data_IF_037959561110
#
_entry.id   IF_037959561110
#
_cell.length_a   1.000
_cell.length_b   1.000
_cell.length_c   1.000
_cell.angle_alpha   90.00
_cell.angle_beta   90.00
_cell.angle_gamma   90.00
#
_symmetry.space_group_name_H-M   'P 1'
#
loop_
_entity.id
_entity.type
_entity.pdbx_description
1 polymer ?
#
# COMPACT_ATOMS: atom_id res chain seq x y z
N UNK A 1 11.50 42.71 45.54
CA UNK A 1 10.80 41.53 45.96
C UNK A 1 9.27 42.47 46.62
N UNK A 2 8.25 41.71 45.70
CA UNK A 2 7.01 42.11 45.70
C UNK A 2 5.76 40.89 45.32
N UNK A 3 5.75 41.06 46.40
CA UNK A 3 4.73 39.70 46.79
C UNK A 3 3.42 40.10 46.34
N UNK A 4 2.80 39.79 44.76
CA UNK A 4 1.58 40.30 44.41
C UNK A 4 0.42 39.22 45.41
N UNK A 5 -0.53 39.20 46.26
CA UNK A 5 -1.43 39.09 47.10
C UNK A 5 -2.38 38.04 46.28
N UNK A 6 -2.43 36.47 46.81
CA UNK A 6 -2.92 35.83 46.13
C UNK A 6 -4.39 34.90 46.75
N UNK A 7 -5.33 36.39 46.75
CA UNK A 7 -6.45 35.92 47.60
C UNK A 7 -7.81 36.77 46.99
N UNK A 8 -7.77 37.22 45.75
CA UNK A 8 -8.80 37.52 44.93
C UNK A 8 -9.63 36.56 44.35
N UNK A 9 -10.75 35.92 45.25
CA UNK A 9 -11.85 35.05 45.06
C UNK A 9 -13.22 36.40 44.70
N UNK A 10 -13.25 36.48 42.96
CA UNK A 10 -14.28 37.38 42.81
C UNK A 10 -15.06 36.39 41.71
N UNK A 11 -16.05 36.86 41.38
CA UNK A 11 -17.23 36.26 40.77
C UNK A 11 -17.64 35.19 39.77
N UNK A 12 -17.51 34.28 40.40
CA UNK A 12 -18.20 32.44 39.33
C UNK A 12 -18.95 31.83 40.63
N UNK A 13 -20.11 31.99 40.79
CA UNK A 13 -20.56 30.86 42.01
C UNK A 13 -20.44 29.35 41.89
N UNK A 14 -19.61 29.10 41.29
CA UNK A 14 -19.42 27.74 41.00
C UNK A 14 -18.25 27.56 41.30
N UNK A 15 -17.27 28.27 41.58
CA UNK A 15 -15.70 27.65 41.36
C UNK A 15 -15.36 26.89 42.49
N UNK A 16 -15.32 25.46 41.95
CA UNK A 16 -14.77 24.79 42.71
C UNK A 16 -13.10 24.61 42.94
N UNK A 17 -12.81 24.97 44.34
CA UNK A 17 -11.43 25.47 44.43
C UNK A 17 -10.64 24.70 43.91
N UNK A 18 -9.58 24.75 43.61
CA UNK A 18 -8.43 24.19 42.94
C UNK A 18 -7.83 23.15 43.39
N UNK A 19 -7.91 22.29 44.76
CA UNK A 19 -7.77 21.48 45.17
C UNK A 19 -8.39 20.06 44.09
N UNK A 20 -9.80 19.96 44.49
CA UNK A 20 -10.79 18.81 43.72
C UNK A 20 -10.19 18.56 42.38
N UNK A 21 -10.02 19.87 41.32
CA UNK A 21 -9.98 19.61 39.72
C UNK A 21 -8.60 19.12 39.92
N UNK A 22 -7.38 19.59 40.26
CA UNK A 22 -6.26 18.81 40.00
C UNK A 22 -5.94 17.14 40.21
N UNK A 23 -6.80 16.60 41.43
CA UNK A 23 -6.87 15.41 41.18
C UNK A 23 -7.69 13.99 40.50
N UNK A 24 -8.42 14.77 39.84
CA UNK A 24 -9.71 14.66 38.91
C UNK A 24 -9.00 14.48 37.55
N UNK A 25 -8.22 15.85 36.95
CA UNK A 25 -7.15 15.68 36.26
C UNK A 25 -6.11 15.05 35.74
N UNK A 26 -5.68 14.66 37.26
CA UNK A 26 -4.43 14.16 37.35
C UNK A 26 -4.70 12.42 36.72
N UNK A 27 -6.16 12.13 37.49
CA UNK A 27 -6.69 10.41 37.64
C UNK A 27 -6.65 10.43 35.69
N UNK A 28 -7.54 11.01 35.46
CA UNK A 28 -7.92 11.42 33.47
C UNK A 28 -6.05 11.28 32.78
N UNK A 29 -5.23 12.14 33.11
CA UNK A 29 -4.44 12.23 32.42
C UNK A 29 -3.39 11.09 32.45
N UNK A 30 -3.29 10.34 33.64
CA UNK A 30 -2.30 9.04 34.16
C UNK A 30 -3.29 7.81 33.39
N UNK A 31 -4.15 7.87 32.90
CA UNK A 31 -5.07 6.77 32.38
C UNK A 31 -5.00 7.42 30.94
N UNK A 32 -4.50 7.73 30.18
CA UNK A 32 -3.83 8.50 29.11
C UNK A 32 -2.47 7.38 28.53
N UNK A 33 -1.53 7.45 29.44
CA UNK A 33 -0.42 6.93 29.01
C UNK A 33 -0.29 5.46 29.84
N UNK A 34 -1.92 4.67 29.16
CA UNK A 34 -1.50 2.93 29.80
C UNK A 34 -1.06 2.09 28.87
N UNK A 35 -0.34 1.37 29.08
CA UNK A 35 0.49 1.00 28.22
C UNK A 35 -0.61 -0.15 26.89
N UNK A 36 -2.00 -0.48 27.36
CA UNK A 36 -3.35 -1.10 27.23
C UNK A 36 -3.41 -0.14 25.66
N UNK A 37 -3.31 1.41 26.30
CA UNK A 37 -4.16 2.27 25.06
C UNK A 37 -3.15 2.25 24.51
N UNK A 38 -2.00 2.09 24.19
CA UNK A 38 -0.99 2.00 23.26
C UNK A 38 -0.57 0.73 22.20
N UNK A 39 -1.45 0.20 23.20
CA UNK A 39 -1.41 -1.72 22.27
C UNK A 39 -3.16 -1.42 21.17
N UNK A 40 -3.81 -0.66 22.01
CA UNK A 40 -5.15 -0.51 21.28
C UNK A 40 -4.75 0.54 19.82
N UNK A 41 -3.94 1.82 20.17
CA UNK A 41 -3.66 2.73 18.94
C UNK A 41 -2.99 1.77 17.96
N UNK A 42 -1.76 0.74 18.30
CA UNK A 42 -1.11 0.11 17.40
C UNK A 42 -1.61 -0.59 16.86
N UNK A 43 -3.02 -1.19 17.14
CA UNK A 43 -3.75 -2.55 16.65
C UNK A 43 -4.54 -1.51 15.59
N UNK A 44 -5.02 -0.11 15.89
CA UNK A 44 -6.16 0.08 15.38
C UNK A 44 -5.25 1.09 13.93
N UNK A 45 -3.64 1.27 14.14
CA UNK A 45 -3.10 1.73 13.26
C UNK A 45 -2.74 0.65 11.96
N UNK A 46 -2.54 -0.26 12.60
CA UNK A 46 -2.30 -1.60 11.59
C UNK A 46 -3.32 -2.28 11.00
N UNK A 47 -4.31 -1.94 11.22
CA UNK A 47 -5.76 -2.31 10.59
C UNK A 47 -6.27 -0.92 9.63
N UNK A 48 -5.69 0.06 9.94
CA UNK A 48 -6.17 1.43 9.25
C UNK A 48 -5.35 1.71 7.86
N UNK A 49 -4.44 1.47 8.28
CA UNK A 49 -2.74 2.16 7.02
C UNK A 49 -2.36 0.61 6.74
N UNK A 50 -2.30 -0.65 6.83
CA UNK A 50 -2.07 -1.66 6.27
C UNK A 50 -3.42 -2.72 5.45
N UNK A 51 -3.32 -2.61 4.09
CA UNK A 51 -3.95 -3.41 3.01
C UNK A 51 -3.47 -4.75 2.90
N UNK A 52 -3.54 -5.99 3.15
CA UNK A 52 -3.46 -7.39 3.34
C UNK A 52 -3.58 -7.45 1.40
N UNK A 53 -2.34 -7.48 0.89
CA UNK A 53 -2.17 -7.85 -0.48
C UNK A 53 -1.87 -9.70 -0.24
N UNK A 54 -2.11 -10.01 -0.98
CA UNK A 54 -1.99 -11.44 -1.25
C UNK A 54 -0.62 -11.75 -1.94
N UNK A 55 0.19 -13.06 -1.62
CA UNK A 55 1.39 -12.95 -2.20
C UNK A 55 1.43 -13.32 -3.22
N UNK A 56 0.45 -14.22 -3.73
CA UNK A 56 0.45 -14.12 -5.34
C UNK A 56 0.29 -13.45 -6.64
N UNK A 57 -1.00 -12.10 -5.77
CA UNK A 57 -0.60 -11.27 -6.59
C UNK A 57 0.33 -10.06 -7.06
N UNK A 58 1.20 -9.82 -5.40
CA UNK A 58 2.93 -9.39 -5.43
C UNK A 58 2.97 -10.16 -6.51
N UNK A 59 3.45 -11.43 -6.25
CA UNK A 59 4.33 -12.15 -7.14
C UNK A 59 4.24 -11.70 -9.18
N UNK A 60 2.86 -12.34 -9.42
CA UNK A 60 2.14 -11.94 -10.29
C UNK A 60 2.60 -10.09 -11.30
N UNK A 61 2.42 -9.15 -9.97
CA UNK A 61 2.93 -7.55 -10.35
C UNK A 61 4.33 -7.55 -10.65
N UNK A 62 4.93 -7.98 -9.82
CA UNK A 62 6.24 -8.72 -10.11
C UNK A 62 7.12 -9.00 -11.22
N UNK A 63 6.39 -10.08 -11.90
CA UNK A 63 6.37 -10.90 -13.24
C UNK A 63 6.20 -10.04 -14.47
N UNK A 64 4.84 -9.22 -14.26
CA UNK A 64 4.32 -8.43 -15.35
C UNK A 64 5.38 -7.05 -15.24
N UNK A 65 5.77 -6.18 -14.06
CA UNK A 65 6.78 -5.22 -14.71
C UNK A 65 8.44 -6.12 -15.15
N UNK A 66 8.58 -7.37 -14.71
CA UNK A 66 10.17 -7.73 -15.66
C UNK A 66 9.96 -8.10 -17.04
N UNK A 67 8.84 -8.44 -16.73
CA UNK A 67 8.32 -8.71 -18.72
C UNK A 67 8.27 -7.21 -19.61
N UNK A 68 7.60 -6.63 -18.55
CA UNK A 68 7.13 -4.86 -19.61
C UNK A 68 8.59 -4.19 -19.27
N UNK A 69 9.49 -4.98 -18.40
CA UNK A 69 10.40 -3.93 -18.87
C UNK A 69 11.71 -4.87 -19.77
N UNK A 70 11.31 -5.66 -19.99
CA UNK A 70 12.68 -6.57 -21.17
C UNK A 70 12.36 -5.87 -22.02
N UNK A 71 13.57 -5.59 -22.89
CA UNK A 71 13.67 -5.19 -24.54
C UNK A 71 12.89 -6.46 -24.93
N UNK A 72 12.19 -5.42 -25.85
CA UNK A 72 12.15 -6.28 -26.81
C UNK A 72 13.01 -7.58 -27.69
N UNK A 73 12.55 -8.74 -27.99
CA UNK A 73 13.11 -9.65 -28.57
C UNK A 73 13.67 -8.72 -30.05
N UNK A 74 14.79 -9.19 -30.06
CA UNK A 74 15.41 -9.08 -31.73
C UNK A 74 15.39 -10.30 -32.49
N UNK A 75 14.26 -10.08 -33.32
CA UNK A 75 14.02 -10.94 -34.22
C UNK A 75 13.97 -11.27 -35.66
N UNK A 76 15.28 -10.45 -35.88
CA UNK A 76 15.94 -9.77 -37.18
C UNK A 76 16.35 -11.04 -37.99
N UNK A 77 17.04 -11.73 -37.45
CA UNK A 77 17.59 -12.88 -38.10
C UNK A 77 17.08 -14.20 -38.04
N UNK A 78 15.53 -14.19 -37.13
CA UNK A 78 14.68 -15.31 -37.95
C UNK A 78 13.88 -14.68 -38.89
N UNK A 79 13.43 -13.46 -39.22
CA UNK A 79 12.86 -12.81 -40.03
C UNK A 79 13.55 -12.87 -41.39
N UNK A 80 14.73 -12.75 -41.30
CA UNK A 80 15.73 -12.84 -42.31
C UNK A 80 16.18 -14.25 -42.99
N UNK A 81 16.07 -15.52 -42.01
CA UNK A 81 16.12 -16.95 -42.76
C UNK A 81 14.86 -16.99 -42.87
N UNK A 82 13.66 -16.62 -42.26
CA UNK A 82 12.13 -17.24 -43.17
C UNK A 82 11.61 -16.24 -44.45
N UNK A 83 12.18 -14.80 -44.89
CA UNK A 83 12.45 -14.58 -46.22
C UNK A 83 12.82 -14.78 -46.98
N UNK A 84 14.53 -15.70 -46.61
CA UNK A 84 15.29 -16.46 -47.54
C UNK A 84 14.21 -17.49 -47.89
N UNK A 85 13.52 -18.09 -47.11
CA UNK A 85 13.30 -19.44 -47.38
C UNK A 85 11.60 -19.55 -48.04
N UNK A 86 11.54 -18.33 -48.26
CA UNK A 86 9.99 -17.82 -49.03
C UNK A 86 10.27 -17.74 -50.22
N UNK A 87 11.49 -16.73 -50.09
CA UNK A 87 12.05 -16.39 -51.57
C UNK A 87 12.39 -17.56 -52.82
N UNK A 88 13.05 -18.72 -51.70
CA UNK A 88 13.54 -19.47 -52.33
C UNK A 88 12.51 -21.03 -52.73
N UNK A 89 11.55 -20.51 -52.60
CA UNK A 89 10.09 -21.72 -52.32
C UNK A 89 10.43 -22.39 -51.26
N UNK A 90 10.96 -22.44 -50.43
CA UNK A 90 11.07 -24.04 -49.69
C UNK A 90 10.72 -23.98 -48.41
N UNK A 91 9.65 -22.79 -48.38
CA UNK A 91 8.54 -22.51 -47.11
C UNK A 91 7.32 -23.27 -47.43
N UNK A 92 7.09 -24.07 -46.58
CA UNK A 92 5.70 -24.89 -46.23
C UNK A 92 5.20 -24.61 -45.14
N UNK A 93 3.95 -23.61 -45.63
CA UNK A 93 3.42 -23.48 -44.27
C UNK A 93 2.49 -24.63 -43.75
N UNK A 94 2.75 -24.57 -42.48
CA UNK A 94 1.50 -25.43 -41.40
C UNK A 94 0.69 -24.89 -40.94
N UNK A 95 0.12 -25.55 -41.69
CA UNK A 95 -1.75 -25.44 -41.61
C UNK A 95 -2.67 -25.41 -40.58
N UNK A 96 -1.87 -26.67 -39.91
CA UNK A 96 -2.20 -27.23 -38.81
C UNK A 96 -2.41 -25.53 -37.22
N UNK A 97 -1.03 -25.33 -37.38
CA UNK A 97 -0.21 -24.21 -36.86
C UNK A 97 -1.16 -23.07 -37.11
N UNK A 98 -1.00 -22.76 -38.27
CA UNK A 98 -2.52 -21.60 -39.08
C UNK A 98 -3.78 -21.35 -38.05
N UNK A 99 -4.50 -22.65 -38.02
CA UNK A 99 -5.94 -22.76 -37.93
C UNK A 99 -5.95 -22.59 -36.01
N UNK A 100 -4.59 -23.01 -35.34
CA UNK A 100 -4.34 -23.08 -34.14
C UNK A 100 -4.43 -21.27 -33.47
N UNK A 101 -3.65 -20.63 -34.62
CA UNK A 101 -3.32 -19.36 -34.58
C UNK A 101 -4.74 -18.38 -34.30
N UNK A 102 -5.55 -18.63 -35.94
CA UNK A 102 -6.72 -17.92 -35.99
C UNK A 102 -7.63 -18.18 -34.96
N UNK A 103 -7.77 -19.36 -34.16
CA UNK A 103 -8.68 -19.80 -33.11
C UNK A 103 -8.13 -18.67 -31.61
N UNK A 104 -6.93 -18.72 -31.43
CA UNK A 104 -5.86 -17.80 -30.25
C UNK A 104 -6.49 -16.71 -30.41
N UNK A 105 -6.35 -15.96 -31.46
CA UNK A 105 -6.76 -14.68 -31.78
C UNK A 105 -8.34 -14.07 -31.90
N UNK A 106 -9.06 -15.28 -32.24
CA UNK A 106 -10.80 -15.10 -31.81
C UNK A 106 -11.14 -14.98 -30.57
N UNK A 107 -10.71 -16.27 -29.69
CA UNK A 107 -10.95 -16.36 -28.19
C UNK A 107 -10.62 -15.46 -27.00
#
# INVERSE_FOLDING_TARGET
MNNIDTTRSGFFPNSKTTKETNSKVADVVLRKNTPERANELKAFAKTDSKVDISDAIKDFSKIKRAVDAAPEIDNSDKIASLKSRIQAGTYNVDYDALADRILSEEM
#
